data_IF_159488524873
#
_entry.id   IF_159488524873
#
_cell.length_a   1.000
_cell.length_b   1.000
_cell.length_c   1.000
_cell.angle_alpha   90.00
_cell.angle_beta   90.00
_cell.angle_gamma   90.00
#
_symmetry.space_group_name_H-M   'P 1'
#
loop_
_entity.id
_entity.type
_entity.pdbx_description
1 polymer ?
#
# COMPACT_ATOMS: atom_id res chain seq x y z
N UNK A 1 11.19 -54.95 1.57
CA UNK A 1 10.60 -53.88 2.54
C UNK A 1 10.97 -54.58 4.15
N UNK A 2 10.68 -55.47 4.50
CA UNK A 2 11.08 -55.81 6.19
C UNK A 2 12.53 -55.37 6.27
N UNK A 3 13.59 -55.63 5.59
CA UNK A 3 14.85 -55.48 5.40
C UNK A 3 15.14 -53.94 6.01
N UNK A 4 14.41 -52.97 5.64
CA UNK A 4 14.87 -51.80 5.39
C UNK A 4 14.32 -51.05 6.59
N UNK A 5 13.23 -51.98 6.95
CA UNK A 5 12.59 -50.99 8.24
C UNK A 5 13.40 -51.89 9.53
N UNK A 6 13.98 -53.04 9.13
CA UNK A 6 14.72 -53.32 10.37
C UNK A 6 16.28 -52.47 10.86
N UNK A 7 16.56 -52.22 9.76
CA UNK A 7 18.06 -51.39 9.02
C UNK A 7 17.75 -50.13 9.60
N UNK A 8 16.49 -49.51 9.65
CA UNK A 8 15.99 -47.83 10.19
C UNK A 8 15.59 -47.89 11.76
N UNK A 9 15.52 -49.39 11.92
CA UNK A 9 15.05 -49.25 13.63
C UNK A 9 16.27 -49.62 14.47
N UNK A 10 17.58 -49.94 13.06
CA UNK A 10 18.99 -50.12 13.69
C UNK A 10 20.04 -48.74 14.05
N UNK A 11 19.70 -48.43 13.01
CA UNK A 11 20.35 -46.83 13.18
C UNK A 11 19.49 -45.56 13.23
N UNK A 12 18.65 -45.51 14.44
CA UNK A 12 18.00 -44.56 14.66
C UNK A 12 17.94 -43.22 14.80
N UNK A 13 19.41 -43.11 15.15
CA UNK A 13 20.11 -41.82 15.19
C UNK A 13 20.26 -40.84 13.73
N UNK A 14 20.76 -41.97 13.43
CA UNK A 14 21.02 -41.31 11.78
C UNK A 14 19.31 -40.57 11.13
N UNK A 15 18.15 -42.32 10.84
CA UNK A 15 17.41 -41.39 10.45
C UNK A 15 16.59 -40.61 11.46
N UNK A 16 16.59 -40.48 12.34
CA UNK A 16 15.90 -39.58 13.17
C UNK A 16 16.46 -37.96 12.71
N UNK A 17 17.48 -37.60 12.79
CA UNK A 17 18.62 -36.69 12.05
C UNK A 17 17.96 -36.35 10.80
N UNK A 18 17.72 -37.41 9.61
CA UNK A 18 17.39 -36.72 8.55
C UNK A 18 15.88 -36.51 8.60
N UNK A 19 14.71 -37.07 8.91
CA UNK A 19 14.19 -36.70 9.15
C UNK A 19 13.52 -35.56 10.19
N UNK A 20 14.24 -34.74 10.90
CA UNK A 20 14.73 -33.34 11.78
C UNK A 20 15.02 -32.72 10.52
N UNK A 21 15.82 -33.15 9.95
CA UNK A 21 16.45 -32.08 8.44
C UNK A 21 15.79 -31.66 7.60
N UNK A 22 14.55 -32.48 7.00
CA UNK A 22 13.36 -32.50 6.03
C UNK A 22 12.41 -31.60 6.80
N UNK A 23 11.92 -31.98 7.76
CA UNK A 23 11.38 -31.40 8.56
C UNK A 23 11.21 -30.17 8.68
N UNK A 24 12.54 -29.28 9.22
CA UNK A 24 13.34 -28.24 9.31
C UNK A 24 13.31 -27.40 8.08
N UNK A 25 13.73 -28.02 7.31
CA UNK A 25 14.12 -27.41 6.11
C UNK A 25 12.42 -27.08 5.41
N UNK A 26 11.55 -27.96 5.60
CA UNK A 26 10.13 -28.35 5.14
C UNK A 26 9.82 -26.79 5.93
N UNK A 27 9.34 -26.60 7.27
CA UNK A 27 8.85 -25.62 7.96
C UNK A 27 9.11 -24.45 7.99
N UNK A 28 10.74 -23.97 7.44
CA UNK A 28 11.98 -22.93 6.98
C UNK A 28 10.68 -22.48 5.62
N UNK A 29 10.51 -23.45 4.63
CA UNK A 29 9.95 -22.88 3.28
C UNK A 29 8.40 -22.63 3.58
N UNK A 30 7.38 -23.30 4.36
CA UNK A 30 6.43 -22.45 4.80
C UNK A 30 6.29 -21.57 5.54
N UNK A 31 7.31 -20.67 6.04
CA UNK A 31 7.13 -19.87 6.80
C UNK A 31 7.70 -18.65 5.87
N UNK A 32 9.00 -19.08 4.67
CA UNK A 32 8.68 -18.08 4.03
C UNK A 32 8.18 -17.59 2.86
N UNK A 33 7.25 -18.81 2.66
CA UNK A 33 6.40 -18.19 1.58
C UNK A 33 5.32 -17.92 2.55
N UNK A 34 4.84 -18.29 3.67
CA UNK A 34 3.47 -17.45 4.91
C UNK A 34 4.29 -15.80 4.63
N UNK A 35 5.63 -15.35 5.18
CA UNK A 35 6.10 -14.11 5.04
C UNK A 35 5.73 -13.47 3.74
N UNK A 36 6.18 -13.88 2.73
CA UNK A 36 6.34 -13.29 1.22
C UNK A 36 5.17 -12.84 1.22
N UNK A 37 3.77 -13.81 0.94
CA UNK A 37 2.91 -13.47 0.50
C UNK A 37 2.15 -12.77 1.20
N UNK A 38 2.20 -12.38 2.86
CA UNK A 38 1.81 -11.68 3.99
C UNK A 38 2.51 -10.33 3.13
N UNK A 39 3.85 -10.03 3.14
CA UNK A 39 4.31 -8.72 2.64
C UNK A 39 3.77 -8.32 1.71
N UNK A 40 3.38 -9.79 0.14
CA UNK A 40 2.79 -8.77 -0.70
C UNK A 40 1.33 -8.42 -0.53
N UNK A 41 0.68 -8.85 0.21
CA UNK A 41 -0.83 -8.23 0.27
C UNK A 41 -0.77 -7.10 1.55
N UNK A 42 0.49 -6.64 2.00
CA UNK A 42 0.48 -5.38 2.82
C UNK A 42 1.05 -4.53 1.56
N UNK A 43 1.58 -4.42 0.56
CA UNK A 43 2.36 -4.14 -0.14
C UNK A 43 0.95 -3.35 -1.19
N UNK A 44 0.02 -3.98 -1.50
CA UNK A 44 -1.02 -3.57 -2.15
C UNK A 44 -2.76 -3.87 -1.39
N UNK A 45 -2.56 -3.58 0.25
CA UNK A 45 -4.24 -3.63 0.12
C UNK A 45 -4.67 -2.45 0.14
N UNK A 46 -4.17 -0.86 -0.16
CA UNK A 46 -5.01 -0.14 -0.08
C UNK A 46 -5.28 0.30 -1.70
N UNK A 47 -4.79 -0.47 -2.70
CA UNK A 47 -5.49 -0.15 -3.94
C UNK A 47 -6.06 -1.37 -4.11
N UNK A 48 -5.58 -1.89 -3.88
CA UNK A 48 -7.27 -3.15 -4.03
C UNK A 48 -8.67 -2.69 -3.69
N UNK A 49 -8.61 -2.18 -2.48
CA UNK A 49 -9.60 -1.13 -2.05
C UNK A 49 -10.04 -0.12 -3.08
N UNK A 50 -9.07 0.11 -4.11
CA UNK A 50 -9.54 1.65 -4.66
C UNK A 50 -11.12 1.56 -5.79
N UNK A 51 -11.41 0.11 -6.07
CA UNK A 51 -12.10 -0.13 -6.90
C UNK A 51 -11.94 0.22 -8.29
N UNK A 52 -10.65 0.31 -9.18
CA UNK A 52 -10.43 0.96 -10.20
C UNK A 52 -9.78 0.00 -10.86
N UNK A 53 -9.37 0.41 -12.53
CA UNK A 53 -9.05 -0.80 -13.30
C UNK A 53 -7.95 -0.16 -14.39
N UNK A 54 -7.60 1.30 -13.55
CA UNK A 54 -5.83 2.05 -14.39
C UNK A 54 -5.43 3.05 -13.70
N UNK A 55 -3.98 3.06 -14.16
CA UNK A 55 -3.91 4.08 -13.31
C UNK A 55 -2.54 4.65 -14.58
N UNK A 56 -2.60 6.07 -14.52
CA UNK A 56 -1.70 6.85 -15.01
C UNK A 56 -0.92 7.40 -14.11
N UNK A 57 0.70 7.02 -14.67
CA UNK A 57 1.86 7.53 -14.24
C UNK A 57 2.62 8.59 -15.24
N UNK A 58 3.80 8.72 -14.39
CA UNK A 58 5.07 9.49 -15.84
C UNK A 58 5.58 8.02 -16.02
N UNK A 59 5.84 7.91 -17.52
CA UNK A 59 6.34 7.10 -18.27
C UNK A 59 8.04 6.55 -17.07
N UNK A 60 8.66 7.59 -17.12
CA UNK A 60 10.17 7.53 -16.09
C UNK A 60 9.84 6.87 -14.97
N UNK A 61 9.17 6.91 -14.25
CA UNK A 61 8.68 6.62 -13.04
C UNK A 61 9.09 4.97 -13.00
N UNK A 62 8.93 3.90 -14.04
CA UNK A 62 8.98 2.87 -14.12
C UNK A 62 7.39 1.95 -13.77
N UNK A 63 6.86 2.44 -13.18
CA UNK A 63 5.44 2.16 -12.50
C UNK A 63 5.87 2.40 -11.45
N UNK A 64 6.45 3.12 -10.32
CA UNK A 64 6.87 3.51 -9.28
C UNK A 64 6.20 4.54 -8.51
N UNK A 65 4.94 4.63 -7.71
CA UNK A 65 4.07 5.77 -7.27
C UNK A 65 4.74 6.98 -7.31
N UNK A 66 5.37 6.24 -5.91
CA UNK A 66 6.68 7.56 -5.36
C UNK A 66 7.70 8.19 -5.87
N UNK A 67 7.64 7.99 -7.10
CA UNK A 67 8.77 7.73 -8.42
C UNK A 67 8.34 9.02 -9.73
N UNK A 68 6.90 8.76 -9.44
CA UNK A 68 5.82 9.35 -10.77
C UNK A 68 5.12 10.64 -10.09
N UNK A 69 6.05 11.76 -11.00
CA UNK A 69 5.45 13.12 -11.21
C UNK A 69 4.64 13.44 -12.48
N UNK A 70 3.10 14.23 -12.04
CA UNK A 70 2.64 14.24 -13.25
C UNK A 70 2.59 15.68 -13.33
N UNK A 71 3.00 16.79 -14.37
CA UNK A 71 3.03 18.06 -14.56
C UNK A 71 1.38 18.34 -14.61
N UNK A 72 1.35 19.84 -14.46
CA UNK A 72 -0.27 20.21 -14.15
C UNK A 72 -0.73 20.13 -16.06
N UNK A 73 -0.38 19.84 -16.95
CA UNK A 73 -0.88 19.92 -18.59
C UNK A 73 -1.08 18.68 -18.41
N UNK A 74 -0.34 17.54 -18.04
CA UNK A 74 -0.42 16.03 -18.38
C UNK A 74 -1.87 15.83 -17.32
N UNK A 75 -1.84 16.59 -16.63
CA UNK A 75 -3.12 16.09 -15.15
C UNK A 75 -4.56 16.65 -16.38
N UNK A 76 -4.35 17.90 -16.57
CA UNK A 76 -5.11 18.82 -17.39
C UNK A 76 -5.49 17.91 -18.65
N UNK A 77 -4.81 17.40 -19.44
CA UNK A 77 -5.13 16.72 -20.72
C UNK A 77 -5.98 15.52 -20.68
N UNK A 78 -6.15 14.79 -19.08
CA UNK A 78 -6.44 13.18 -18.89
C UNK A 78 -8.16 13.84 -18.60
N UNK A 79 -9.11 12.77 -18.86
CA UNK A 79 -10.70 13.25 -18.47
C UNK A 79 -10.73 13.25 -17.26
N UNK A 80 -11.50 14.36 -16.96
CA UNK A 80 -11.93 14.44 -15.42
C UNK A 80 -12.75 13.99 -14.29
N UNK A 81 -13.01 12.49 -14.65
CA UNK A 81 -13.28 11.33 -14.15
C UNK A 81 -12.90 10.68 -13.61
N UNK A 82 -11.04 10.55 -13.87
CA UNK A 82 -10.01 10.10 -12.91
C UNK A 82 -9.94 11.02 -11.32
N UNK A 83 -9.33 10.04 -10.77
CA UNK A 83 -9.26 10.26 -8.66
C UNK A 83 -7.79 10.85 -9.12
N UNK A 84 -6.95 12.08 -8.43
CA UNK A 84 -6.14 12.57 -8.67
C UNK A 84 -5.41 11.84 -7.23
N UNK A 85 -4.15 10.84 -7.17
CA UNK A 85 -3.40 10.41 -6.32
C UNK A 85 -2.00 11.51 -6.09
N UNK A 86 -2.32 11.91 -4.76
CA UNK A 86 -0.48 12.40 -4.25
C UNK A 86 -0.58 12.46 -3.22
N UNK A 87 1.00 11.16 -2.86
CA UNK A 87 1.37 10.77 -2.32
C UNK A 87 2.78 11.55 -1.61
N UNK A 88 2.79 10.59 -0.11
CA UNK A 88 4.19 11.57 0.68
C UNK A 88 4.35 10.36 1.62
N UNK A 89 5.86 10.02 1.99
CA UNK A 89 5.80 9.50 2.72
C UNK A 89 6.38 9.87 3.87
N UNK A 90 5.93 9.71 5.23
CA UNK A 90 6.82 10.85 6.26
C UNK A 90 6.43 9.80 7.48
N UNK A 91 6.82 10.52 9.02
CA UNK A 91 6.98 9.69 10.11
C UNK A 91 5.57 10.89 10.61
N UNK A 92 4.89 10.05 11.36
CA UNK A 92 3.78 11.35 12.15
C UNK A 92 3.95 10.63 13.56
N UNK A 93 3.78 11.86 14.59
CA UNK A 93 3.48 11.93 16.01
C UNK A 93 2.76 12.40 16.82
N UNK A 94 1.82 11.27 17.70
CA UNK A 94 1.16 12.09 18.28
C UNK A 94 1.52 12.75 19.38
N UNK A 95 0.64 13.83 20.05
CA UNK A 95 0.62 14.58 21.20
C UNK A 95 1.37 13.60 22.65
N UNK A 96 0.80 12.33 22.35
CA UNK A 96 0.86 11.60 23.65
C UNK A 96 2.16 10.51 23.61
N UNK A 97 3.13 10.80 21.89
CA UNK A 97 4.62 10.41 21.87
C UNK A 97 4.44 9.35 21.23
N UNK A 98 3.16 8.60 20.87
CA UNK A 98 3.49 7.02 19.82
C UNK A 98 3.83 7.99 17.97
N UNK A 99 4.67 6.95 17.89
CA UNK A 99 4.93 7.68 16.29
C UNK A 99 4.83 6.30 15.43
N UNK A 100 4.56 6.47 14.09
CA UNK A 100 4.39 5.48 12.98
C UNK A 100 4.99 6.04 11.88
N UNK A 101 5.51 5.29 10.79
CA UNK A 101 5.86 5.74 9.89
C UNK A 101 4.61 5.34 8.55
N UNK A 102 4.45 6.43 8.17
CA UNK A 102 2.72 6.44 6.91
C UNK A 102 3.76 7.05 5.49
N UNK A 103 2.33 6.62 4.98
CA UNK A 103 1.86 6.85 3.42
C UNK A 103 0.57 7.60 3.65
N UNK A 104 0.93 9.56 3.28
CA UNK A 104 -0.12 10.43 2.94
C UNK A 104 -0.53 10.36 2.36
N UNK A 105 -1.76 9.95 2.19
CA UNK A 105 -2.96 9.84 0.49
C UNK A 105 -3.83 10.87 0.42
N UNK A 106 -3.17 11.91 -0.62
CA UNK A 106 -4.98 12.69 -0.72
C UNK A 106 -5.13 12.22 -1.90
N UNK A 107 -6.88 12.50 -1.57
CA UNK A 107 -7.80 12.16 -2.18
C UNK A 107 -8.88 13.10 -2.01
N UNK A 108 -9.64 13.70 -3.12
CA UNK A 108 -10.67 14.26 -3.43
C UNK A 108 -12.02 13.56 -2.88
N UNK A 109 -12.80 14.40 -1.61
CA UNK A 109 -13.85 13.88 -0.73
C UNK A 109 -14.88 13.56 -1.80
N UNK A 110 -14.94 13.42 -3.25
CA UNK A 110 -15.88 13.63 -4.18
C UNK A 110 -15.49 12.45 -4.99
N UNK A 111 -14.20 11.84 -4.75
CA UNK A 111 -13.51 10.85 -5.44
C UNK A 111 -14.44 9.89 -5.31
N UNK A 112 -14.42 8.78 -6.81
CA UNK A 112 -15.17 7.28 -6.13
C UNK A 112 -14.11 6.13 -5.17
N UNK A 113 -12.69 6.50 -5.29
CA UNK A 113 -12.04 5.83 -4.55
C UNK A 113 -12.41 6.10 -2.91
N UNK A 114 -12.45 7.79 -2.52
CA UNK A 114 -12.95 8.12 -1.40
C UNK A 114 -14.35 7.26 -0.83
N UNK A 115 -15.41 8.07 -1.50
CA UNK A 115 -16.99 7.18 -2.19
C UNK A 115 -16.94 5.78 -1.14
N UNK A 116 -15.92 4.96 -2.22
CA UNK A 116 -16.27 3.56 -0.92
C UNK A 116 -15.42 2.79 0.05
N UNK A 117 -14.30 3.72 0.21
CA UNK A 117 -13.20 3.69 1.47
C UNK A 117 -14.47 3.34 2.76
N UNK A 118 -14.39 1.94 3.01
CA UNK A 118 -14.86 1.34 4.71
C UNK A 118 -14.39 2.60 5.16
N UNK A 119 -15.50 2.58 6.70
CA UNK A 119 -14.60 3.07 7.77
C UNK A 119 -15.57 2.01 8.77
N UNK A 120 -14.45 1.74 9.76
CA UNK A 120 -14.56 0.21 10.56
C UNK A 120 -14.70 1.47 12.52
N UNK A 121 -14.19 2.50 12.33
CA UNK A 121 -14.60 3.58 13.59
C UNK A 121 -14.68 4.87 13.35
N UNK A 122 -15.59 5.70 13.92
CA UNK A 122 -15.41 6.94 13.78
C UNK A 122 -16.40 7.51 12.23
N UNK A 123 -15.51 8.65 11.60
CA UNK A 123 -16.09 9.30 10.76
C UNK A 123 -15.33 10.09 9.54
N UNK A 124 -16.17 9.53 8.39
CA UNK A 124 -15.57 9.49 6.97
C UNK A 124 -15.63 10.95 6.53
N UNK A 125 -14.39 11.89 7.00
CA UNK A 125 -13.71 13.31 7.17
C UNK A 125 -12.83 13.48 7.04
N UNK A 126 -11.95 14.38 5.63
CA UNK A 126 -10.50 14.44 5.47
C UNK A 126 -10.75 16.44 5.53
N UNK A 127 -11.64 17.01 5.84
CA UNK A 127 -11.62 18.07 5.43
C UNK A 127 -11.05 19.04 6.83
N UNK A 128 -10.21 20.21 6.36
CA UNK A 128 -9.83 21.23 7.79
C UNK A 128 -8.45 20.65 8.57
N UNK A 129 -7.82 19.68 7.71
CA UNK A 129 -6.44 19.00 8.38
C UNK A 129 -6.85 17.80 9.13
N UNK A 130 -8.51 17.18 8.66
CA UNK A 130 -8.72 16.09 9.01
C UNK A 130 -8.35 14.34 8.17
N UNK A 131 -8.36 13.54 8.99
CA UNK A 131 -7.55 12.22 7.75
C UNK A 131 -8.67 11.28 8.63
N UNK A 132 -8.47 9.92 7.70
CA UNK A 132 -9.39 9.17 7.84
C UNK A 132 -7.90 7.61 7.78
N UNK A 133 -7.31 7.09 8.64
CA UNK A 133 -6.11 6.55 9.21
C UNK A 133 -6.26 5.06 9.24
N UNK A 134 -5.83 4.60 8.32
CA UNK A 134 -5.31 2.54 8.77
C UNK A 134 -5.62 2.26 10.39
N UNK A 135 -6.71 1.26 10.30
CA UNK A 135 -6.69 0.34 11.37
C UNK A 135 -5.92 0.18 12.48
N UNK A 136 -4.44 0.49 11.78
CA UNK A 136 -3.00 -0.39 11.90
C UNK A 136 -2.71 1.01 13.37
N UNK A 137 -3.31 2.30 13.01
CA UNK A 137 -3.24 3.36 13.79
C UNK A 137 -3.54 3.05 14.81
N UNK A 138 -5.07 2.29 15.06
CA UNK A 138 -6.08 2.08 16.04
C UNK A 138 -5.16 1.17 17.52
N UNK A 139 -4.95 -0.14 16.60
CA UNK A 139 -3.96 -1.04 17.09
C UNK A 139 -2.89 -0.42 17.83
N UNK A 140 -2.29 0.24 17.27
CA UNK A 140 -0.58 0.89 17.70
C UNK A 140 -1.41 1.71 19.14
N UNK A 141 -2.62 2.35 19.44
CA UNK A 141 -3.38 2.91 20.72
C UNK A 141 -3.66 4.19 20.36
N UNK A 142 -3.29 4.68 18.87
CA UNK A 142 -4.16 5.76 18.56
C UNK A 142 -5.38 6.02 18.33
N UNK A 143 -6.18 6.79 18.74
CA UNK A 143 -7.85 6.89 19.24
C UNK A 143 -8.00 8.18 18.32
N UNK A 144 -9.41 8.35 18.13
CA UNK A 144 -10.28 9.26 17.10
C UNK A 144 -9.98 10.59 18.18
N UNK A 145 -9.76 11.97 17.00
CA UNK A 145 -9.86 13.09 17.90
C UNK A 145 -8.19 13.18 18.35
N UNK A 146 -7.32 12.62 18.06
CA UNK A 146 -5.88 12.36 18.44
C UNK A 146 -5.11 13.16 16.81
N UNK A 147 -4.42 13.99 17.44
CA UNK A 147 -3.47 15.15 16.46
C UNK A 147 -2.12 14.37 16.13
N UNK A 148 -1.93 14.31 14.74
CA UNK A 148 -1.09 13.19 14.36
C UNK A 148 0.13 14.87 13.38
N UNK A 149 1.26 15.16 14.20
CA UNK A 149 2.16 15.98 13.62
C UNK A 149 3.15 15.01 12.87
N UNK A 150 3.13 16.12 11.85
CA UNK A 150 3.72 15.57 10.15
C UNK A 150 5.47 16.03 10.77
N UNK A 151 6.24 14.77 10.66
CA UNK A 151 7.62 15.45 10.39
C UNK A 151 8.24 16.17 9.88
N UNK A 152 9.23 17.36 10.39
CA UNK A 152 9.61 18.39 9.51
C UNK A 152 8.42 19.00 9.02
N UNK A 153 7.71 18.94 9.61
CA UNK A 153 6.04 20.15 9.03
C UNK A 153 5.30 20.96 10.62
N UNK A 154 4.51 21.88 10.15
CA UNK A 154 4.18 22.24 11.17
C UNK A 154 2.58 21.93 10.94
N UNK A 155 2.28 21.00 10.08
CA UNK A 155 0.93 20.15 9.59
C UNK A 155 0.57 19.00 10.68
N UNK A 156 -1.12 19.68 10.95
CA UNK A 156 -1.32 18.56 12.59
C UNK A 156 -2.35 18.08 11.56
N UNK A 157 -2.73 16.29 11.38
CA UNK A 157 -3.82 15.99 11.15
C UNK A 157 -4.48 15.01 12.53
N UNK A 158 -5.68 15.83 12.24
CA UNK A 158 -7.08 15.04 13.65
C UNK A 158 -7.42 13.77 12.77
N UNK A 159 -7.05 12.77 13.19
CA UNK A 159 -8.00 11.73 13.27
C UNK A 159 -9.13 11.35 13.33
N UNK A 160 -10.40 11.46 12.42
CA UNK A 160 -11.30 11.17 12.30
C UNK A 160 -12.25 9.78 12.61
N UNK A 161 -11.44 9.29 11.79
CA UNK A 161 -11.94 7.77 11.23
C UNK A 161 -10.57 6.85 11.10
N UNK A 162 -11.27 5.41 11.27
CA UNK A 162 -10.66 4.04 11.28
C UNK A 162 -10.91 3.65 9.65
N UNK A 163 -10.00 3.17 8.61
CA UNK A 163 -10.31 2.50 7.65
C UNK A 163 -9.39 1.34 7.46
N UNK A 164 -10.30 -0.23 7.53
CA UNK A 164 -9.55 -1.13 7.17
C UNK A 164 -8.53 -1.53 5.78
N UNK A 165 -7.77 -2.28 6.06
CA UNK A 165 -6.55 -2.69 4.46
C UNK A 165 -5.90 -1.47 4.09
N UNK A 166 -5.82 -0.61 4.83
CA UNK A 166 -5.05 0.63 4.35
C UNK A 166 -3.70 1.24 4.49
N UNK A 167 -3.52 -0.43 3.81
CA UNK A 167 -1.79 -0.36 3.94
C UNK A 167 -1.07 -0.46 2.49
N UNK A 168 -0.41 0.53 2.23
CA UNK A 168 0.63 1.06 0.79
C UNK A 168 2.03 1.15 0.83
N UNK A 169 2.75 -0.14 0.26
CA UNK A 169 3.98 -0.23 0.02
C UNK A 169 4.49 -0.50 1.54
N UNK A 170 3.70 -1.83 2.53
CA UNK A 170 3.86 -1.74 3.84
C UNK A 170 4.04 -1.08 4.70
N UNK A 171 3.58 0.05 4.26
CA UNK A 171 2.93 1.65 5.45
C UNK A 171 1.73 1.50 5.64
N UNK A 172 1.24 2.08 6.82
CA UNK A 172 -0.12 1.72 6.99
C UNK A 172 -0.33 3.73 7.02
N UNK A 173 -1.72 3.71 5.91
CA UNK A 173 -2.00 4.82 5.06
C UNK A 173 -3.23 5.89 6.01
N UNK A 174 -2.57 7.10 5.95
CA UNK A 174 -3.26 8.38 6.00
C UNK A 174 -4.02 8.82 4.47
N UNK A 175 -5.45 8.95 4.55
CA UNK A 175 -6.35 9.67 3.82
C UNK A 175 -6.31 11.13 4.54
N UNK A 176 -5.74 11.83 3.37
CA UNK A 176 -6.29 13.54 3.41
C UNK A 176 -6.81 13.89 2.31
N UNK A 177 -7.28 15.32 2.55
CA UNK A 177 -7.46 16.47 1.67
C UNK A 177 -6.07 16.48 0.80
N UNK A 178 -6.73 17.25 -0.63
CA UNK A 178 -5.70 17.63 -1.72
C UNK A 178 -5.02 18.62 -0.95
N UNK A 179 -5.77 20.11 -0.59
CA UNK A 179 -5.55 20.77 0.26
C UNK A 179 -4.41 20.82 1.55
N UNK A 180 -4.84 19.69 2.39
CA UNK A 180 -4.03 19.54 2.96
C UNK A 180 -2.53 19.03 3.10
N UNK A 181 -2.37 18.20 1.85
CA UNK A 181 -1.00 17.37 1.34
C UNK A 181 -0.17 18.95 0.71
N UNK A 182 -1.08 19.82 -0.14
CA UNK A 182 -0.51 20.70 -0.80
C UNK A 182 0.96 21.38 -0.12
N UNK A 183 1.20 21.29 1.34
CA UNK A 183 2.17 22.25 1.81
C UNK A 183 3.06 21.77 2.33
N UNK A 184 2.80 20.28 2.27
CA UNK A 184 4.27 19.15 2.04
C UNK A 184 4.78 18.81 0.65
N UNK A 185 4.26 18.80 -0.18
CA UNK A 185 4.82 18.38 -1.83
C UNK A 185 4.34 19.50 -2.90
N UNK A 186 4.34 20.55 -2.32
CA UNK A 186 4.26 21.70 -3.24
C UNK A 186 2.78 21.16 -4.65
N UNK A 187 2.01 20.48 -4.09
CA UNK A 187 0.98 20.15 -5.17
C UNK A 187 1.29 19.49 -5.97
N UNK A 188 2.17 18.28 -6.02
CA UNK A 188 2.80 17.09 -6.73
C UNK A 188 1.58 16.14 -6.91
N UNK A 189 1.38 15.83 -7.90
CA UNK A 189 0.49 14.91 -8.59
C UNK A 189 0.98 13.36 -8.64
N UNK A 190 0.92 12.22 -8.06
CA UNK A 190 1.82 11.01 -8.31
C UNK A 190 1.23 10.82 -9.51
N UNK A 191 -0.18 10.24 -9.59
CA UNK A 191 -0.79 9.47 -10.23
C UNK A 191 -2.69 10.14 -11.07
N UNK A 192 -3.14 9.61 -12.00
CA UNK A 192 -4.48 9.81 -11.77
C UNK A 192 -4.94 8.37 -12.23
N UNK A 193 -5.73 7.71 -11.19
CA UNK A 193 -6.69 6.58 -10.99
C UNK A 193 -8.23 6.55 -11.63
N UNK A 194 -8.60 5.68 -12.78
CA UNK A 194 -9.60 5.56 -13.70
C UNK A 194 -10.20 4.11 -13.05
N UNK A 195 -11.83 4.20 -12.84
CA UNK A 195 -12.47 3.22 -12.59
C UNK A 195 -12.40 2.28 -14.05
N UNK A 196 -12.25 2.75 -15.28
CA UNK A 196 -12.59 2.13 -16.62
C UNK A 196 -10.82 2.49 -17.10
N UNK A 197 -10.41 1.39 -17.82
CA UNK A 197 -9.06 1.83 -19.02
C UNK A 197 -9.90 2.78 -19.77
N UNK A 198 -8.65 3.69 -20.22
CA UNK A 198 -9.26 4.73 -21.03
C UNK A 198 -8.10 4.26 -22.75
N UNK A 199 -8.74 4.90 -23.24
CA UNK A 199 -8.22 4.67 -24.67
C UNK A 199 -6.71 5.24 -25.27
N UNK A 200 -5.85 4.77 -25.81
CA UNK A 200 -4.35 5.23 -25.76
C UNK A 200 -4.31 6.52 -26.47
N UNK A 201 -5.59 7.11 -27.48
CA UNK A 201 -5.35 8.45 -28.03
C UNK A 201 -5.50 9.47 -26.83
N UNK A 202 -5.95 9.09 -25.49
CA UNK A 202 -6.00 10.01 -24.36
C UNK A 202 -5.24 10.31 -23.64
N UNK A 203 -3.80 9.32 -24.01
CA UNK A 203 -3.30 9.26 -23.18
C UNK A 203 -2.08 10.38 -23.09
N UNK A 204 -1.66 10.97 -22.07
CA UNK A 204 -0.95 12.23 -22.85
C UNK A 204 0.96 11.81 -22.79
N UNK A 205 1.29 12.62 -23.91
CA UNK A 205 3.20 12.21 -23.99
C UNK A 205 3.87 12.28 -22.76
N UNK A 206 4.50 11.44 -22.63
CA UNK A 206 5.61 11.39 -21.19
C UNK A 206 4.83 10.53 -19.85
N UNK A 207 3.50 10.18 -20.28
CA UNK A 207 2.93 9.44 -19.64
C UNK A 207 2.32 8.17 -19.47
N UNK A 208 2.51 6.82 -18.83
CA UNK A 208 2.14 5.79 -19.03
C UNK A 208 0.79 4.85 -18.71
N UNK A 209 -0.35 4.24 -18.92
CA UNK A 209 -0.91 3.92 -18.41
C UNK A 209 -0.83 2.09 -18.11
N UNK A 210 -1.13 1.82 -16.93
CA UNK A 210 -0.85 0.28 -16.38
C UNK A 210 -2.65 0.00 -16.02
N UNK A 211 -3.07 -1.48 -16.15
CA UNK A 211 -3.70 -2.03 -15.49
C UNK A 211 -3.45 -1.77 -13.94
N UNK A 212 -4.19 -1.75 -12.98
CA UNK A 212 -4.15 -2.11 -11.62
C UNK A 212 -3.14 -3.50 -11.40
N UNK A 213 -3.76 -4.45 -12.11
CA UNK A 213 -3.05 -5.58 -11.88
C UNK A 213 -1.55 -5.53 -12.63
N UNK A 214 -1.44 -4.90 -13.37
CA UNK A 214 0.36 -4.93 -13.88
C UNK A 214 0.82 -3.52 -12.91
N UNK A 215 0.41 -2.61 -12.41
CA UNK A 215 0.80 -1.69 -11.57
C UNK A 215 1.18 -2.43 -9.67
N UNK A 216 0.32 -3.41 -9.57
CA UNK A 216 0.50 -4.17 -8.20
C UNK A 216 1.45 -4.77 -8.75
N UNK A 217 1.82 -5.57 -9.62
CA UNK A 217 2.70 -6.44 -9.95
C UNK A 217 4.26 -5.93 -9.96
N UNK A 218 4.15 -4.31 -9.95
CA UNK A 218 5.45 -3.58 -10.41
C UNK A 218 6.10 -2.91 -8.50
N UNK A 219 5.14 -3.36 -7.72
CA UNK A 219 5.14 -2.72 -6.20
C UNK A 219 6.46 -3.67 -5.72
N UNK A 220 7.33 -3.34 -5.40
CA UNK A 220 8.32 -3.72 -4.49
C UNK A 220 7.71 -5.12 -3.19
N UNK A 221 8.46 -6.28 -3.62
CA UNK A 221 8.25 -7.47 -2.64
C UNK A 221 7.34 -8.05 -3.85
N UNK A 222 6.18 -7.75 -5.00
CA UNK A 222 6.04 -8.25 -5.79
C UNK A 222 5.79 -9.17 -6.76
N UNK A 223 7.58 -8.31 -6.95
CA UNK A 223 7.92 -9.08 -8.40
C UNK A 223 8.91 -10.11 -8.13
N UNK A 224 9.31 -10.82 -7.14
CA UNK A 224 9.93 -11.64 -6.10
C UNK A 224 9.17 -12.78 -6.44
N UNK A 225 8.47 -12.57 -6.48
CA UNK A 225 7.01 -13.66 -6.15
C UNK A 225 6.67 -14.54 -7.61
N UNK A 226 7.33 -13.82 -8.33
CA UNK A 226 7.18 -14.82 -10.22
C UNK A 226 7.96 -15.06 -10.35
N UNK A 227 9.10 -15.03 -9.73
CA UNK A 227 10.24 -15.31 -10.11
C UNK A 227 10.85 -17.26 -9.35
N UNK A 228 9.46 -17.49 -8.69
CA UNK A 228 9.68 -18.82 -7.67
C UNK A 228 8.71 -19.77 -8.53
N UNK A 229 7.54 -19.64 -9.52
CA UNK A 229 6.82 -20.49 -10.05
C UNK A 229 6.86 -20.63 -11.58
N UNK A 230 8.13 -20.22 -12.27
CA UNK A 230 8.25 -20.78 -13.84
C UNK A 230 9.34 -21.80 -13.68
#
# INVERSE_FOLDING_TARGET
MFLAIKEMLHEKLRYSLIVALIFLVSYLLIILTGLATGLANLNKAAINEWDASSIVLNSDSEGRLQQSFLSQDQVASLPNNGTIISQYSTLVKSENGLKENTQLVALDSKSFIFKKLKITSGSKNVRNNAGVVSDKFKRDGFKIGDHLLVANSSLRIKITGFTPRATLSALPVVYISPDTIQSLNKGVTNAVVFKNTLNNSKIPKGTIQLSIDSFINKLPGYSAQQLTFN
#
